data_IF_643934114393
#
_entry.id   IF_643934114393
#
_cell.length_a   1.000
_cell.length_b   1.000
_cell.length_c   1.000
_cell.angle_alpha   90.00
_cell.angle_beta   90.00
_cell.angle_gamma   90.00
#
_symmetry.space_group_name_H-M   'P 1'
#
loop_
_entity.id
_entity.type
_entity.pdbx_description
1 polymer ?
#
# COMPACT_ATOMS: atom_id res chain seq x y z
N UNK A 1 21.04 23.89 -9.29
CA UNK A 1 19.63 23.58 -9.76
C UNK A 1 18.57 23.66 -9.10
N UNK A 2 17.06 24.43 -8.90
CA UNK A 2 16.35 24.41 -8.14
C UNK A 2 15.51 23.02 -7.58
N UNK A 3 14.45 23.13 -6.18
CA UNK A 3 14.46 21.86 -6.13
C UNK A 3 13.30 21.55 -6.91
N UNK A 4 13.01 20.46 -7.38
CA UNK A 4 12.15 19.80 -8.33
C UNK A 4 10.83 19.69 -7.51
N UNK A 5 9.49 20.08 -8.09
CA UNK A 5 8.46 19.77 -7.28
C UNK A 5 7.23 18.83 -8.11
N UNK A 6 7.19 17.78 -7.15
CA UNK A 6 6.71 16.95 -7.60
C UNK A 6 5.19 16.48 -8.27
N UNK A 7 4.48 17.59 -7.74
CA UNK A 7 3.04 17.65 -8.35
C UNK A 7 3.32 18.25 -10.57
N UNK A 8 4.60 19.28 -10.59
CA UNK A 8 5.25 19.53 -11.83
C UNK A 8 5.25 18.44 -12.14
N UNK A 9 5.83 17.27 -12.35
CA UNK A 9 6.35 16.03 -12.77
C UNK A 9 5.15 15.17 -12.79
N UNK A 10 4.14 15.09 -12.18
CA UNK A 10 3.07 13.94 -12.72
C UNK A 10 2.04 14.45 -14.05
N UNK A 11 2.18 15.72 -14.31
CA UNK A 11 1.83 16.19 -15.13
C UNK A 11 2.13 15.80 -16.82
N UNK A 12 3.83 15.51 -16.67
CA UNK A 12 4.35 15.42 -18.04
C UNK A 12 4.21 13.75 -18.40
N UNK A 13 4.87 13.69 -19.86
CA UNK A 13 4.54 12.38 -20.28
C UNK A 13 5.97 11.48 -20.06
N UNK A 14 5.81 10.35 -20.00
CA UNK A 14 7.19 9.57 -19.96
C UNK A 14 8.26 9.80 -20.38
N UNK A 15 8.46 9.80 -21.92
CA UNK A 15 9.20 10.33 -22.10
C UNK A 15 10.09 11.66 -21.94
N UNK A 16 9.67 12.81 -21.64
CA UNK A 16 9.85 13.84 -21.04
C UNK A 16 10.72 13.24 -19.61
N UNK A 17 9.94 12.75 -18.79
CA UNK A 17 10.33 12.33 -17.50
C UNK A 17 11.46 11.41 -17.52
N UNK A 18 12.25 10.71 -18.75
CA UNK A 18 12.76 9.93 -18.82
C UNK A 18 14.19 10.90 -19.50
N UNK A 19 13.89 11.66 -19.90
CA UNK A 19 15.17 12.93 -20.84
C UNK A 19 15.60 13.76 -19.35
N UNK A 20 14.76 14.00 -18.39
CA UNK A 20 15.14 14.56 -17.46
C UNK A 20 15.74 13.81 -16.57
N UNK A 21 15.40 12.46 -16.30
CA UNK A 21 15.95 11.53 -15.33
C UNK A 21 17.90 11.19 -16.28
N UNK A 22 18.04 11.05 -17.45
CA UNK A 22 19.15 11.19 -17.72
C UNK A 22 20.25 12.47 -17.62
N UNK A 23 19.57 13.39 -18.05
CA UNK A 23 20.34 15.27 -17.57
C UNK A 23 20.67 14.55 -15.88
N UNK A 24 19.85 14.56 -15.27
CA UNK A 24 19.99 14.57 -13.64
C UNK A 24 21.31 13.50 -13.33
N UNK A 25 21.09 12.39 -14.02
CA UNK A 25 22.22 11.44 -13.99
C UNK A 25 23.44 11.63 -14.45
N UNK A 26 23.55 12.62 -15.53
CA UNK A 26 24.86 13.13 -16.28
C UNK A 26 25.95 14.36 -15.22
N UNK A 27 24.20 15.33 -14.70
CA UNK A 27 24.95 16.05 -13.63
C UNK A 27 25.43 15.50 -12.32
N UNK A 28 25.03 14.51 -11.97
CA UNK A 28 25.29 13.48 -10.76
C UNK A 28 26.78 12.79 -10.68
N UNK A 29 27.44 12.59 -12.25
CA UNK A 29 28.05 11.90 -12.68
C UNK A 29 29.24 13.19 -12.16
N UNK A 30 28.98 14.20 -13.03
CA UNK A 30 30.03 15.49 -12.91
C UNK A 30 29.87 15.72 -11.38
N UNK A 31 29.34 16.16 -10.47
CA UNK A 31 29.18 16.27 -9.52
C UNK A 31 30.03 15.27 -8.53
N UNK A 32 30.26 13.64 -8.89
CA UNK A 32 30.72 12.93 -8.19
C UNK A 32 32.68 12.93 -8.24
N UNK A 33 32.96 13.21 -9.86
CA UNK A 33 33.97 13.52 -10.26
C UNK A 33 34.90 15.12 -9.26
N UNK A 34 33.65 15.79 -9.79
CA UNK A 34 34.18 16.97 -8.97
C UNK A 34 34.38 17.02 -7.12
N UNK A 35 33.76 16.03 -6.37
CA UNK A 35 33.77 15.92 -5.14
C UNK A 35 35.50 14.82 -4.95
N UNK A 36 35.68 13.94 -5.67
CA UNK A 36 37.08 13.10 -5.71
C UNK A 36 38.42 13.96 -5.94
N UNK A 37 37.98 15.29 -7.19
CA UNK A 37 39.27 16.18 -7.37
C UNK A 37 39.58 17.28 -6.42
N UNK A 38 38.68 17.57 -5.05
CA UNK A 38 38.98 18.63 -4.01
C UNK A 38 37.44 19.76 -4.49
N UNK A 39 36.68 19.67 -4.95
CA UNK A 39 35.82 20.67 -5.62
C UNK A 39 35.36 21.50 -4.57
N UNK A 40 34.57 22.29 -4.84
CA UNK A 40 34.41 23.91 -4.00
C UNK A 40 32.75 23.34 -3.64
N UNK A 41 32.84 23.62 -2.08
CA UNK A 41 31.81 22.71 -1.39
C UNK A 41 30.62 23.70 -1.64
N UNK A 42 30.01 24.48 -2.47
CA UNK A 42 29.19 25.02 -3.17
C UNK A 42 28.52 23.66 -4.07
N UNK A 43 29.27 23.33 -4.98
CA UNK A 43 28.95 21.75 -5.83
C UNK A 43 28.98 20.76 -4.98
N UNK A 44 29.33 20.25 -3.59
CA UNK A 44 29.24 19.26 -2.58
C UNK A 44 27.88 19.53 -2.18
N UNK A 45 27.49 20.54 -2.11
CA UNK A 45 25.92 20.39 -1.60
C UNK A 45 24.79 20.12 -2.47
N UNK A 46 25.17 20.13 -3.62
CA UNK A 46 24.30 19.89 -4.88
C UNK A 46 23.90 18.55 -4.77
N UNK A 47 24.62 17.72 -4.36
CA UNK A 47 24.94 16.34 -4.45
C UNK A 47 23.49 15.91 -4.21
N UNK A 48 23.31 16.32 -2.54
CA UNK A 48 22.31 16.12 -2.28
C UNK A 48 20.28 15.88 -2.89
N UNK A 49 20.57 17.13 -3.26
CA UNK A 49 19.50 17.67 -4.10
C UNK A 49 18.88 17.01 -5.15
N UNK A 50 20.43 16.85 -6.39
CA UNK A 50 20.46 15.93 -7.39
C UNK A 50 19.95 14.60 -7.30
N UNK A 51 20.03 13.86 -6.08
CA UNK A 51 20.08 12.71 -5.43
C UNK A 51 18.38 12.20 -5.25
N UNK A 52 18.20 13.24 -4.59
CA UNK A 52 16.64 13.47 -4.31
C UNK A 52 15.65 13.74 -5.36
N UNK A 53 16.39 14.54 -6.22
CA UNK A 53 15.53 14.95 -7.62
C UNK A 53 15.49 13.50 -8.36
N UNK A 54 16.38 12.90 -8.81
CA UNK A 54 16.34 11.73 -9.14
C UNK A 54 15.26 10.35 -8.54
N UNK A 55 15.30 10.75 -7.12
CA UNK A 55 14.30 9.60 -6.74
C UNK A 55 13.00 10.28 -6.93
N UNK A 56 12.75 11.46 -6.86
CA UNK A 56 11.16 12.13 -7.17
C UNK A 56 10.83 11.40 -8.25
N UNK A 57 11.44 11.79 -9.42
CA UNK A 57 11.29 11.60 -11.06
C UNK A 57 11.35 9.72 -11.33
N UNK A 58 11.74 8.96 -10.48
CA UNK A 58 12.10 7.60 -10.58
C UNK A 58 11.04 6.67 -9.67
N UNK A 59 10.17 7.63 -8.30
CA UNK A 59 9.15 7.48 -8.02
C UNK A 59 7.46 7.75 -8.62
N UNK A 60 7.71 9.09 -9.45
CA UNK A 60 6.50 9.32 -10.20
C UNK A 60 6.53 8.17 -11.70
N UNK A 61 6.90 7.92 -12.04
CA UNK A 61 7.14 6.68 -13.06
C UNK A 61 7.08 5.31 -12.73
N UNK A 62 7.29 5.01 -11.22
CA UNK A 62 6.70 3.72 -10.51
C UNK A 62 5.70 3.89 -10.54
N UNK A 63 4.94 4.95 -9.89
CA UNK A 63 3.54 5.24 -10.01
C UNK A 63 2.51 4.72 -10.66
N UNK A 64 3.14 5.74 -11.98
CA UNK A 64 2.24 5.38 -12.90
C UNK A 64 2.35 4.32 -13.83
N UNK A 65 3.21 3.68 -13.62
CA UNK A 65 3.60 2.54 -14.18
C UNK A 65 2.16 1.65 -13.25
N UNK A 66 2.38 1.73 -11.97
CA UNK A 66 1.82 0.40 -11.14
C UNK A 66 0.04 0.91 -11.56
N UNK A 67 -0.23 2.06 -11.58
CA UNK A 67 -1.78 2.72 -11.76
C UNK A 67 -2.04 2.01 -13.08
N UNK A 68 -1.22 2.14 -13.78
CA UNK A 68 -1.97 1.41 -15.25
C UNK A 68 -2.23 0.06 -15.30
N UNK A 69 -0.89 -0.56 -14.66
CA UNK A 69 -1.39 -1.91 -14.50
C UNK A 69 -2.19 -2.12 -13.42
N UNK A 70 -2.41 -2.21 -12.41
CA UNK A 70 -3.39 -1.72 -11.33
C UNK A 70 -5.00 -1.78 -12.31
N UNK A 71 -5.09 -0.97 -13.11
CA UNK A 71 -6.06 -0.76 -13.91
C UNK A 71 -6.66 -1.47 -15.07
N UNK A 72 -5.25 -2.64 -15.70
CA UNK A 72 -5.21 -3.71 -16.57
C UNK A 72 -5.14 -4.81 -16.23
N UNK A 73 -5.12 -5.19 -15.06
CA UNK A 73 -5.41 -6.46 -14.06
C UNK A 73 -6.96 -6.03 -13.12
N UNK A 74 -7.56 -4.89 -13.36
CA UNK A 74 -8.66 -4.70 -12.32
C UNK A 74 -9.81 -6.14 -13.32
N UNK A 75 -10.60 -6.98 -11.82
CA UNK A 75 -11.35 -7.69 -12.08
C UNK A 75 -10.72 -9.14 -12.36
N UNK A 76 -9.48 -9.65 -12.80
CA UNK A 76 -8.83 -10.23 -13.03
C UNK A 76 -8.68 -11.42 -12.19
N UNK A 77 -8.85 -12.50 -12.25
CA UNK A 77 -9.06 -13.33 -10.71
C UNK A 77 -7.54 -13.79 -10.47
N UNK A 78 -6.65 -14.09 -11.57
CA UNK A 78 -5.08 -14.08 -11.46
C UNK A 78 -4.45 -12.62 -11.50
N UNK A 79 -4.36 -12.01 -10.10
CA UNK A 79 -3.33 -10.91 -10.09
C UNK A 79 -1.43 -11.80 -9.75
N UNK A 80 -1.12 -10.71 -10.35
CA UNK A 80 0.92 -11.25 -10.14
C UNK A 80 0.87 -10.84 -8.81
N UNK A 81 1.60 -11.56 -7.87
CA UNK A 81 2.13 -10.97 -6.60
C UNK A 81 2.37 -9.66 -5.82
N UNK A 82 2.84 -9.21 -6.67
CA UNK A 82 3.41 -7.68 -6.56
C UNK A 82 1.92 -6.93 -6.47
N UNK A 83 1.25 -6.98 -7.28
CA UNK A 83 -0.10 -6.10 -7.29
C UNK A 83 -1.24 -6.41 -5.83
N UNK A 84 -0.68 -7.99 -5.37
CA UNK A 84 -1.37 -8.59 -4.22
C UNK A 84 -1.89 -8.22 -3.02
N UNK A 85 -2.74 -7.47 -1.74
CA UNK A 85 -2.80 -7.09 -1.60
C UNK A 85 -1.55 -7.07 0.19
N UNK A 86 -1.07 -6.44 0.60
CA UNK A 86 0.03 -6.98 1.60
C UNK A 86 -0.89 -7.25 2.68
N UNK A 87 -0.80 -8.89 2.96
CA UNK A 87 -1.31 -8.83 4.45
C UNK A 87 -0.61 -9.89 4.97
N UNK A 88 -0.71 -10.33 6.38
CA UNK A 88 0.25 -11.13 7.09
C UNK A 88 -0.69 -12.29 6.13
N UNK A 89 0.29 -13.70 6.75
CA UNK A 89 -0.18 -15.02 6.03
C UNK A 89 -1.11 -15.55 7.06
N UNK A 90 -1.28 -15.32 8.01
CA UNK A 90 -2.09 -15.68 8.74
C UNK A 90 -3.37 -15.50 8.58
N UNK A 91 -3.92 -13.77 7.53
CA UNK A 91 -4.50 -13.28 7.51
C UNK A 91 -5.62 -13.67 5.91
N UNK A 92 -4.04 -14.14 4.78
CA UNK A 92 -4.44 -14.59 3.99
C UNK A 92 -4.91 -15.93 3.80
N UNK A 93 -4.82 -16.78 4.84
CA UNK A 93 -5.04 -18.42 5.21
C UNK A 93 -6.35 -18.29 5.92
N UNK A 94 -6.59 -17.78 6.65
CA UNK A 94 -8.06 -17.58 7.39
C UNK A 94 -9.41 -17.39 6.49
N UNK A 95 -10.51 -18.23 6.77
CA UNK A 95 -11.90 -18.19 5.82
C UNK A 95 -12.18 -17.13 5.50
N UNK A 96 -12.52 -16.42 4.38
CA UNK A 96 -13.64 -15.43 3.69
C UNK A 96 -14.59 -14.88 4.82
N UNK A 97 -15.33 -14.13 5.36
CA UNK A 97 -16.28 -13.39 6.02
C UNK A 97 -17.47 -13.62 6.02
N UNK A 98 -18.05 -14.15 4.62
CA UNK A 98 -18.78 -14.64 3.92
C UNK A 98 -18.90 -16.55 3.98
N UNK A 99 -17.53 -17.57 3.99
CA UNK A 99 -17.67 -18.50 4.42
C UNK A 99 -18.05 -19.10 6.17
N UNK A 100 -17.27 -17.81 6.84
CA UNK A 100 -16.89 -17.92 8.40
C UNK A 100 -19.12 -17.78 8.82
N UNK A 101 -19.65 -16.49 8.15
CA UNK A 101 -21.15 -16.59 8.34
C UNK A 101 -21.75 -17.54 7.83
N UNK A 102 -21.39 -18.55 6.75
CA UNK A 102 -22.14 -19.35 6.34
C UNK A 102 -21.89 -20.57 7.37
N UNK A 103 -20.81 -20.85 7.79
CA UNK A 103 -20.22 -22.02 9.08
C UNK A 103 -20.64 -21.62 10.47
N UNK A 104 -21.42 -20.34 10.11
CA UNK A 104 -21.79 -19.82 11.73
C UNK A 104 -23.53 -19.80 11.76
N UNK A 105 -24.20 -21.00 12.31
CA UNK A 105 -25.26 -20.64 12.67
C UNK A 105 -26.61 -19.45 12.83
N UNK A 106 -27.31 -19.11 12.38
CA UNK A 106 -28.00 -18.04 13.32
C UNK A 106 -28.86 -17.91 14.35
N UNK A 107 -27.15 -17.87 15.50
CA UNK A 107 -28.23 -18.12 16.98
C UNK A 107 -29.47 -16.52 17.17
N UNK A 108 -30.20 -16.87 17.16
CA UNK A 108 -31.00 -15.50 17.35
C UNK A 108 -31.05 -15.30 18.58
N UNK A 109 -30.30 -14.31 19.59
CA UNK A 109 -30.36 -13.90 20.76
C UNK A 109 -31.61 -14.06 21.78
N UNK A 110 -33.30 -13.94 21.09
CA UNK A 110 -33.81 -14.08 21.08
C UNK A 110 -34.69 -15.71 21.28
N UNK A 111 -33.64 -16.82 21.02
CA UNK A 111 -33.95 -18.13 21.84
C UNK A 111 -33.18 -18.05 22.68
N UNK A 112 -32.20 -17.69 23.22
CA UNK A 112 -31.70 -18.03 24.88
C UNK A 112 -32.60 -17.05 26.09
N UNK A 113 -33.76 -16.23 25.52
CA UNK A 113 -34.52 -16.15 26.33
C UNK A 113 -35.51 -16.53 26.90
N UNK A 114 -36.08 -17.41 25.79
CA UNK A 114 -37.46 -18.36 26.12
C UNK A 114 -36.59 -19.47 26.97
N UNK A 115 -35.71 -20.34 26.63
CA UNK A 115 -34.92 -21.19 27.20
C UNK A 115 -34.54 -20.81 28.65
N UNK A 116 -34.06 -19.74 28.97
CA UNK A 116 -33.79 -19.69 30.79
C UNK A 116 -35.02 -19.18 31.30
N UNK A 117 -35.79 -18.80 31.11
CA UNK A 117 -37.52 -18.42 31.38
C UNK A 117 -38.61 -19.96 31.77
N UNK A 118 -38.04 -21.11 30.90
CA UNK A 118 -38.77 -21.96 31.03
C UNK A 118 -38.02 -23.02 31.67
N UNK A 119 -36.33 -22.74 31.99
CA UNK A 119 -36.05 -23.59 33.42
C UNK A 119 -36.24 -22.96 34.57
N UNK A 120 -36.30 -21.89 34.99
CA UNK A 120 -36.51 -20.78 36.24
C UNK A 120 -37.99 -21.29 36.74
N UNK A 121 -38.88 -21.55 35.55
CA UNK A 121 -40.52 -21.80 36.13
C UNK A 121 -40.31 -23.65 36.38
N UNK A 122 -39.41 -24.57 36.03
CA UNK A 122 -39.52 -25.59 36.48
C UNK A 122 -38.75 -25.91 37.88
N UNK A 123 -37.64 -24.99 38.12
CA UNK A 123 -37.19 -24.68 39.44
C UNK A 123 -37.93 -24.72 40.36
N UNK A 124 -38.84 -23.14 40.43
CA UNK A 124 -39.80 -22.66 41.45
C UNK A 124 -41.27 -23.66 41.31
N UNK A 125 -41.20 -24.39 40.94
CA UNK A 125 -42.90 -25.58 41.07
C UNK A 125 -42.18 -26.50 41.59
N UNK A 126 -40.82 -27.22 41.61
CA UNK A 126 -40.42 -28.58 43.02
C UNK A 126 -39.87 -28.02 43.95
N UNK A 127 -40.03 -26.99 44.67
CA UNK A 127 -39.89 -26.41 45.96
C UNK A 127 -40.92 -26.10 46.63
N UNK A 128 -42.57 -26.42 46.95
CA UNK A 128 -43.14 -26.58 48.21
C UNK A 128 -43.91 -28.06 47.95
N UNK A 129 -43.77 -28.56 49.23
CA UNK A 129 -44.23 -30.17 49.64
C UNK A 129 -43.46 -30.84 50.53
#
# INVERSE_FOLDING_TARGET
MARIKVHELRQKSKAELLNQLKDLKAELALLRVAKVTGGAPNKLSKIKVVRLSIAQVLTVISQTQKSVLREAYKNKKFLPLDLRPKKTRAIRRRLTKHQVLLLSPHFDHCDYAVFVASDLSLLLNHGVG
#
